data_IF_315292205251
#
_entry.id   IF_315292205251
#
_cell.length_a   1.000
_cell.length_b   1.000
_cell.length_c   1.000
_cell.angle_alpha   90.00
_cell.angle_beta   90.00
_cell.angle_gamma   90.00
#
_symmetry.space_group_name_H-M   'P 1'
#
loop_
_entity.id
_entity.type
_entity.pdbx_description
1 polymer ?
#
# COMPACT_ATOMS: atom_id res chain seq x y z
N UNK A 1 13.34 2.13 10.88
CA UNK A 1 13.88 2.17 10.02
C UNK A 1 15.72 1.93 9.47
N UNK A 2 15.90 2.76 10.00
CA UNK A 2 17.98 2.79 10.02
C UNK A 2 18.48 1.53 10.59
N UNK A 3 17.89 1.69 11.70
CA UNK A 3 18.51 0.18 12.72
C UNK A 3 18.10 -1.16 11.96
N UNK A 4 17.00 -1.76 11.40
CA UNK A 4 16.54 -1.87 10.62
C UNK A 4 17.17 -2.65 9.15
N UNK A 5 17.51 -1.75 8.90
CA UNK A 5 18.57 -1.77 7.45
C UNK A 5 20.11 -1.99 7.16
N UNK A 6 20.80 -1.46 8.59
CA UNK A 6 21.85 -1.68 9.28
C UNK A 6 22.53 -0.75 8.44
N UNK A 7 22.07 0.41 7.83
CA UNK A 7 22.85 1.51 7.36
C UNK A 7 22.79 2.54 8.30
N UNK A 8 24.26 3.30 8.59
CA UNK A 8 24.27 4.82 8.64
C UNK A 8 23.31 6.29 8.30
N UNK A 9 22.96 6.68 9.32
CA UNK A 9 22.16 7.77 8.79
C UNK A 9 22.53 9.00 7.19
N UNK A 10 24.07 8.63 7.09
CA UNK A 10 24.10 9.59 6.17
C UNK A 10 24.06 8.35 4.57
N UNK A 11 23.89 7.48 4.97
CA UNK A 11 23.79 6.27 3.99
C UNK A 11 21.92 6.27 3.71
N UNK A 12 21.58 6.47 4.77
CA UNK A 12 19.63 6.33 4.69
C UNK A 12 19.66 7.74 3.79
N UNK A 13 20.15 9.03 4.24
CA UNK A 13 19.97 10.58 3.45
C UNK A 13 20.51 10.57 1.54
N UNK A 14 20.77 9.15 1.60
CA UNK A 14 21.97 9.62 0.29
C UNK A 14 20.89 8.74 -0.67
N UNK A 15 19.59 8.27 -0.12
CA UNK A 15 18.60 6.96 -1.02
C UNK A 15 17.33 8.03 -0.57
N UNK A 16 17.00 8.32 0.28
CA UNK A 16 15.75 9.31 0.93
C UNK A 16 15.85 10.77 1.62
N UNK A 17 15.47 11.85 1.41
CA UNK A 17 16.09 12.86 1.23
C UNK A 17 15.37 13.37 2.54
N UNK A 18 14.36 12.62 3.55
CA UNK A 18 13.25 12.50 4.33
C UNK A 18 12.55 11.48 4.74
N UNK A 19 11.90 11.43 5.68
CA UNK A 19 10.77 10.51 6.34
C UNK A 19 9.89 10.60 5.04
N UNK A 20 9.11 11.34 5.00
CA UNK A 20 8.36 11.61 3.48
C UNK A 20 8.75 11.24 2.51
N UNK A 21 9.72 11.40 2.30
CA UNK A 21 10.43 11.05 1.06
C UNK A 21 10.62 9.14 0.64
N UNK A 22 11.17 8.58 2.04
CA UNK A 22 10.58 7.33 2.10
C UNK A 22 9.07 6.76 2.16
N UNK A 23 8.33 6.96 2.67
CA UNK A 23 7.03 6.88 2.76
C UNK A 23 6.45 7.04 1.16
N UNK A 24 6.88 8.03 0.35
CA UNK A 24 6.28 7.71 -0.81
C UNK A 24 6.80 6.94 -1.74
N UNK A 25 8.38 6.25 -1.68
CA UNK A 25 9.14 5.61 -2.26
C UNK A 25 8.47 4.29 -1.89
N UNK A 26 8.16 3.89 -0.75
CA UNK A 26 7.23 2.77 -0.45
C UNK A 26 5.50 2.45 -0.99
N UNK A 27 5.09 3.78 -0.77
CA UNK A 27 3.24 3.58 -1.33
C UNK A 27 3.78 3.24 -3.07
N UNK A 28 4.69 4.12 -3.60
CA UNK A 28 4.66 4.09 -5.29
C UNK A 28 5.09 2.43 -5.66
N UNK A 29 6.40 1.96 -4.67
CA UNK A 29 6.15 0.34 -4.51
C UNK A 29 5.21 -0.28 -4.68
N UNK A 30 3.83 -0.43 -3.76
CA UNK A 30 2.82 -0.87 -3.57
C UNK A 30 2.00 -0.77 -4.71
N UNK A 31 1.91 0.49 -5.13
CA UNK A 31 1.01 0.81 -5.98
C UNK A 31 1.31 0.27 -7.27
N UNK A 32 2.70 0.11 -7.80
CA UNK A 32 3.07 -0.85 -8.75
C UNK A 32 2.92 -2.03 -8.88
N UNK A 33 3.20 -2.69 -7.44
CA UNK A 33 2.59 -3.80 -7.50
C UNK A 33 1.72 -4.36 -7.38
N UNK A 34 0.31 -3.41 -7.40
CA UNK A 34 -0.74 -3.43 -7.40
C UNK A 34 -1.13 -3.49 -8.71
N UNK A 35 -0.48 -3.02 -9.97
CA UNK A 35 -0.80 -2.12 -11.34
C UNK A 35 -0.09 -3.39 -11.59
N UNK A 36 1.04 -4.02 -11.21
CA UNK A 36 1.29 -4.91 -12.18
C UNK A 36 1.05 -6.50 -11.47
N UNK A 37 -0.35 -6.78 -10.51
CA UNK A 37 -0.67 -7.83 -10.23
C UNK A 37 0.71 -9.03 -9.26
N UNK A 38 1.56 -7.84 -8.78
CA UNK A 38 2.58 -8.84 -8.05
C UNK A 38 2.24 -8.27 -6.69
N UNK A 39 1.27 -7.53 -6.08
CA UNK A 39 0.78 -7.46 -5.04
C UNK A 39 0.66 -8.78 -4.37
N UNK A 40 0.49 -8.67 -3.14
CA UNK A 40 -0.03 -10.06 -2.08
C UNK A 40 -1.60 -10.45 -1.68
N UNK A 41 -2.28 -9.29 -2.69
CA UNK A 41 -3.20 -9.51 -2.76
C UNK A 41 -3.66 -9.41 -4.34
N UNK A 42 -4.40 -10.26 -4.78
CA UNK A 42 -5.05 -10.65 -6.47
C UNK A 42 -6.08 -9.52 -6.87
N UNK A 43 -5.51 -8.37 -7.24
CA UNK A 43 -6.63 -7.35 -7.52
C UNK A 43 -7.61 -7.38 -9.00
N UNK A 44 -6.66 -8.86 -9.65
CA UNK A 44 -7.18 -9.06 -11.10
C UNK A 44 -9.26 -9.69 -10.99
N UNK A 45 -9.85 -8.99 -10.44
CA UNK A 45 -10.97 -9.67 -10.68
C UNK A 45 -11.88 -9.39 -11.55
N UNK A 46 -12.21 -11.07 -12.63
CA UNK A 46 -13.03 -11.13 -13.52
C UNK A 46 -13.76 -11.58 -13.47
N UNK A 47 -14.24 -12.52 -12.53
CA UNK A 47 -15.55 -13.47 -11.79
C UNK A 47 -16.07 -13.21 -11.05
N UNK A 48 -16.95 -13.88 -10.14
CA UNK A 48 -17.40 -13.73 -8.71
C UNK A 48 -16.58 -14.86 -8.37
N UNK A 49 -15.73 -15.66 -8.20
CA UNK A 49 -14.60 -16.56 -7.66
C UNK A 49 -13.83 -15.85 -7.46
N UNK A 50 -13.36 -14.79 -8.13
CA UNK A 50 -12.31 -13.81 -8.31
C UNK A 50 -12.16 -12.89 -7.13
N UNK A 51 -13.89 -12.35 -7.10
CA UNK A 51 -13.75 -11.61 -5.73
C UNK A 51 -13.88 -12.36 -4.47
N UNK A 52 -14.64 -13.40 -4.63
CA UNK A 52 -14.45 -14.25 -3.14
C UNK A 52 -13.08 -14.53 -2.82
N UNK A 53 -12.05 -15.19 -3.83
CA UNK A 53 -10.62 -15.11 -3.55
C UNK A 53 -10.20 -13.49 -2.77
N UNK A 54 -10.43 -13.05 -3.43
CA UNK A 54 -10.13 -11.46 -3.22
C UNK A 54 -10.49 -11.08 -1.17
N UNK A 55 -11.64 -11.26 -1.08
CA UNK A 55 -11.86 -11.21 0.02
C UNK A 55 -10.99 -12.49 0.94
N UNK A 56 -10.61 -13.66 0.73
CA UNK A 56 -9.81 -14.48 1.40
C UNK A 56 -8.67 -14.28 1.83
N UNK A 57 -8.03 -13.65 0.20
CA UNK A 57 -6.68 -12.72 0.46
C UNK A 57 -6.28 -11.93 1.53
N UNK A 58 -7.02 -10.96 1.49
CA UNK A 58 -7.36 -10.21 2.69
C UNK A 58 -7.27 -10.69 3.92
N UNK A 59 -8.44 -11.86 4.45
CA UNK A 59 -8.16 -12.49 5.69
C UNK A 59 -6.78 -13.26 6.01
N UNK A 60 -6.52 -13.75 4.65
CA UNK A 60 -5.19 -14.40 4.80
C UNK A 60 -4.23 -13.47 4.97
N UNK A 61 -4.28 -12.68 4.44
CA UNK A 61 -2.62 -11.52 4.91
C UNK A 61 -3.48 -10.62 6.62
N UNK A 62 -4.24 -10.32 7.02
CA UNK A 62 -4.86 -10.18 8.24
C UNK A 62 -4.12 -10.98 9.59
N UNK A 63 -4.72 -12.37 9.04
CA UNK A 63 -4.20 -13.46 9.45
C UNK A 63 -2.62 -13.67 9.55
N UNK A 64 -2.02 -13.46 8.63
CA UNK A 64 -0.20 -13.55 9.07
C UNK A 64 0.07 -12.10 10.31
N UNK A 65 -0.63 -11.38 9.88
CA UNK A 65 -0.02 -10.21 11.04
C UNK A 65 -1.13 -10.61 12.06
N UNK A 66 -1.39 -11.64 12.88
CA UNK A 66 -2.32 -11.97 13.89
C UNK A 66 -3.59 -11.14 13.82
N UNK A 67 -4.25 -10.86 13.18
CA UNK A 67 -5.39 -9.52 13.06
C UNK A 67 -5.17 -8.25 13.60
N UNK A 68 -3.64 -8.22 14.08
CA UNK A 68 -3.17 -7.04 15.46
C UNK A 68 -2.88 -5.84 14.25
N UNK A 69 -3.32 -5.55 13.13
CA UNK A 69 -2.66 -4.42 11.93
C UNK A 69 -4.11 -4.34 11.31
N UNK A 70 -4.16 -2.80 11.19
CA UNK A 70 -5.03 -2.06 10.05
C UNK A 70 -4.36 -2.26 8.81
N UNK A 71 -5.28 -1.58 7.77
CA UNK A 71 -5.36 -1.78 6.59
C UNK A 71 -4.00 -0.16 6.36
N UNK A 72 -2.95 -0.86 5.72
CA UNK A 72 -1.81 -0.01 6.28
C UNK A 72 -1.87 1.40 5.18
N UNK A 73 -2.47 1.33 4.37
CA UNK A 73 -2.89 2.88 3.36
C UNK A 73 -3.65 3.18 4.25
N UNK A 74 -5.28 2.56 4.59
CA UNK A 74 -6.22 3.31 5.78
C UNK A 74 -5.69 4.13 7.27
N UNK A 75 -4.39 3.09 7.64
CA UNK A 75 -3.89 3.66 8.77
C UNK A 75 -3.15 4.84 9.03
N UNK A 76 -2.63 4.92 7.54
CA UNK A 76 -1.60 6.11 7.06
C UNK A 76 -2.42 7.18 6.60
N UNK A 77 -3.83 7.26 5.66
CA UNK A 77 -4.47 8.20 5.31
C UNK A 77 -5.36 9.14 6.71
N UNK A 78 -5.18 8.30 8.00
CA UNK A 78 -5.73 8.90 8.85
C UNK A 78 -4.38 9.30 9.90
N UNK A 79 -3.15 9.10 9.76
CA UNK A 79 -2.59 9.74 10.55
C UNK A 79 -1.40 10.83 9.75
N UNK A 80 -1.77 11.33 8.40
CA UNK A 80 -1.34 11.88 7.28
C UNK A 80 -1.82 13.54 8.03
N UNK A 81 -0.91 14.65 8.30
CA UNK A 81 -1.31 15.80 8.74
C UNK A 81 -1.68 16.64 7.50
N UNK A 82 -2.06 18.00 7.06
CA UNK A 82 -2.25 18.58 5.81
C UNK A 82 -1.13 18.88 5.12
N UNK A 83 0.34 18.91 6.25
CA UNK A 83 1.22 19.47 5.61
C UNK A 83 1.83 18.39 4.97
N UNK A 84 1.69 16.98 4.90
CA UNK A 84 2.16 15.64 4.59
C UNK A 84 1.29 15.96 2.66
N UNK A 85 1.42 16.96 1.87
CA UNK A 85 0.50 16.36 1.05
C UNK A 85 0.89 15.70 -0.26
N UNK A 86 1.90 15.34 0.14
CA UNK A 86 2.67 14.10 -1.38
C UNK A 86 2.47 12.79 -0.73
N UNK A 87 2.60 12.61 0.49
CA UNK A 87 2.12 10.83 1.24
C UNK A 87 0.29 11.33 1.23
N UNK A 88 -0.65 11.93 1.20
CA UNK A 88 -2.17 12.48 1.18
C UNK A 88 -2.20 12.22 0.11
N UNK A 89 -1.19 12.65 -1.30
CA UNK A 89 -1.66 12.24 -2.84
C UNK A 89 -1.30 10.81 -3.13
N UNK A 90 -0.23 10.35 -2.64
CA UNK A 90 0.02 8.73 -2.94
C UNK A 90 -1.06 8.11 -2.45
N UNK A 91 -1.73 8.14 -1.15
CA UNK A 91 -2.31 7.13 -0.79
C UNK A 91 -4.28 7.39 -1.29
N UNK A 92 -3.83 8.42 -1.46
CA UNK A 92 -5.71 8.94 -2.78
C UNK A 92 -5.26 7.92 -3.76
N UNK A 93 -4.46 7.99 -4.15
CA UNK A 93 -4.11 7.73 -6.01
C UNK A 93 -4.03 6.07 -5.83
N UNK A 94 -3.60 5.24 -4.66
CA UNK A 94 -4.23 3.95 -4.02
C UNK A 94 -5.14 3.58 -4.64
N UNK A 95 -6.10 4.37 -3.34
CA UNK A 95 -7.36 4.18 -2.77
C UNK A 95 -8.36 4.31 -4.36
N UNK A 96 -7.62 5.04 -5.43
CA UNK A 96 -8.22 5.17 -6.83
C UNK A 96 -8.31 3.96 -7.52
N UNK A 97 -6.88 3.86 -7.40
CA UNK A 97 -6.42 2.40 -7.76
C UNK A 97 -7.33 1.13 -8.04
N UNK A 98 -7.56 1.10 -6.39
CA UNK A 98 -7.92 -0.12 -5.78
C UNK A 98 -9.11 -0.11 -6.05
N UNK A 99 -10.37 1.35 -6.15
CA UNK A 99 -11.56 0.91 -6.23
C UNK A 99 -11.72 1.43 -7.75
N UNK A 100 -11.09 1.67 -8.67
CA UNK A 100 -10.93 1.18 -10.09
C UNK A 100 -11.17 -0.18 -10.82
N UNK A 101 -10.22 -0.68 -9.83
CA UNK A 101 -10.31 -2.81 -10.20
C UNK A 101 -11.35 -2.97 -9.66
N UNK A 102 -11.89 -2.92 -8.62
CA UNK A 102 -13.10 -2.86 -7.90
C UNK A 102 -14.51 -2.66 -8.88
N UNK A 103 -14.55 -1.78 -9.13
CA UNK A 103 -15.42 -1.11 -10.32
C UNK A 103 -15.74 -1.84 -11.45
N UNK A 104 -14.46 -1.93 -12.43
CA UNK A 104 -14.30 -2.66 -13.48
C UNK A 104 -15.24 -4.07 -13.31
N UNK A 105 -15.21 -4.58 -12.12
CA UNK A 105 -15.83 -6.23 -12.30
C UNK A 105 -17.20 -5.88 -12.61
N UNK A 106 -17.78 -5.01 -11.69
CA UNK A 106 -19.51 -4.38 -12.11
C UNK A 106 -19.70 -3.69 -13.38
N UNK A 107 -19.35 -3.30 -14.52
CA UNK A 107 -19.63 -2.62 -15.39
C UNK A 107 -19.35 -3.99 -16.22
#
# INVERSE_FOLDING_TARGET
MIAASRTGKGQFYHYFRNKEGLVHEVLQTYLEAIKSGTAPIDYEISSWRDLERWFVDHLELQRRYEMTRGCPFGTLGNEVSADDELVRQDVSLIFEVVRNKLAAFFL
#
